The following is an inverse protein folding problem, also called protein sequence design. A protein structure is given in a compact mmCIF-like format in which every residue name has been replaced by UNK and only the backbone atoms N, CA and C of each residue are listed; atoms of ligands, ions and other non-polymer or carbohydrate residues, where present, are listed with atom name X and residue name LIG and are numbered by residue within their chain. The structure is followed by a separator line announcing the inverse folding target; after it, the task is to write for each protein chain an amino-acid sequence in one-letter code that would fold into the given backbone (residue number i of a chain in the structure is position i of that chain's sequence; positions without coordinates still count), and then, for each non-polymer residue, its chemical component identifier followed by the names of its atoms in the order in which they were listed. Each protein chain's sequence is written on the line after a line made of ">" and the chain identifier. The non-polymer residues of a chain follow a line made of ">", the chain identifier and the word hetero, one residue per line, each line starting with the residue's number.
data_IF_606404805495
#
_entry.id   IF_606404805495
#
_cell.length_a   1.000
_cell.length_b   1.000
_cell.length_c   1.000
_cell.angle_alpha   90.00
_cell.angle_beta   90.00
_cell.angle_gamma   90.00
#
_symmetry.space_group_name_H-M   'P 1'
#
loop_
_entity.id
_entity.type
_entity.pdbx_description
1 polymer ?
#
# COMPACT_ATOMS: atom_id res chain seq x y z
N UNK A 1 2.85 -8.31 -12.79
CA UNK A 1 4.18 -7.45 -11.72
C UNK A 1 4.48 -6.69 -12.44
N UNK A 2 4.27 -5.54 -12.56
CA UNK A 2 5.38 -4.35 -13.20
C UNK A 2 6.74 -4.76 -12.03
N UNK A 3 8.06 -5.11 -12.23
CA UNK A 3 9.21 -5.22 -11.40
C UNK A 3 9.71 -3.84 -11.57
N UNK A 4 9.67 -3.15 -10.49
CA UNK A 4 10.38 -2.06 -10.15
C UNK A 4 11.45 -1.96 -11.43
N UNK A 5 11.64 -0.68 -11.80
CA UNK A 5 12.77 -0.74 -12.49
C UNK A 5 14.30 -0.73 -11.95
N UNK A 6 14.82 -1.55 -12.13
CA UNK A 6 16.48 -2.10 -11.20
C UNK A 6 17.22 -0.88 -10.71
N UNK A 7 16.79 -0.59 -9.75
CA UNK A 7 17.59 0.40 -8.77
C UNK A 7 18.90 0.07 -9.10
N UNK A 8 19.99 0.93 -9.86
CA UNK A 8 21.01 1.13 -10.08
C UNK A 8 22.08 0.29 -9.25
N UNK A 9 22.26 -1.28 -9.70
CA UNK A 9 22.55 -1.90 -8.93
C UNK A 9 24.10 -2.24 -8.69
N UNK A 10 24.73 -2.00 -10.19
CA UNK A 10 25.94 -1.90 -10.38
C UNK A 10 27.54 -0.77 -9.24
N UNK A 11 26.87 -0.17 -8.33
CA UNK A 11 27.88 0.40 -7.37
C UNK A 11 27.03 0.22 -5.37
N UNK A 12 25.82 -0.75 -5.81
CA UNK A 12 25.64 -0.92 -4.09
C UNK A 12 26.38 -1.98 -3.47
N UNK A 13 26.65 -1.75 -2.13
CA UNK A 13 26.95 -2.62 -0.64
C UNK A 13 25.69 -3.15 -0.53
N UNK A 14 26.67 -5.13 -0.68
CA UNK A 14 25.85 -5.57 -0.12
C UNK A 14 25.72 -5.56 1.10
N UNK A 15 24.77 -6.16 2.11
CA UNK A 15 24.40 -6.07 3.84
C UNK A 15 25.95 -6.62 4.47
N UNK A 16 26.81 -7.75 3.76
CA UNK A 16 28.17 -7.75 4.51
C UNK A 16 29.01 -6.41 4.31
N UNK A 17 29.09 -5.86 2.91
CA UNK A 17 29.68 -4.61 2.48
C UNK A 17 29.75 -3.58 3.68
N UNK A 18 28.31 -3.21 3.75
CA UNK A 18 27.82 -1.95 4.60
C UNK A 18 28.50 -2.59 6.15
N UNK A 19 28.18 -3.57 7.06
CA UNK A 19 28.65 -3.91 7.86
C UNK A 19 30.25 -4.11 8.15
N UNK A 20 31.12 -4.05 7.10
CA UNK A 20 32.25 -4.42 7.04
C UNK A 20 32.79 -2.86 7.03
N UNK A 21 32.02 -1.74 5.97
CA UNK A 21 32.48 -0.60 5.85
C UNK A 21 32.06 0.33 7.57
N UNK A 22 30.81 0.07 7.86
CA UNK A 22 31.13 0.55 9.33
C UNK A 22 31.74 0.23 10.19
N UNK A 23 32.06 -1.10 10.63
CA UNK A 23 32.92 -1.71 11.70
C UNK A 23 34.54 -1.27 11.16
N UNK A 24 34.67 -1.36 9.56
CA UNK A 24 36.24 -0.47 9.62
C UNK A 24 36.56 0.27 9.68
N UNK A 25 35.37 1.37 9.35
CA UNK A 25 35.82 2.78 10.24
C UNK A 25 35.73 3.17 11.40
N UNK A 26 35.13 2.03 12.01
CA UNK A 26 35.11 2.28 13.92
C UNK A 26 36.93 1.38 14.25
N UNK A 27 37.29 1.08 13.31
CA UNK A 27 38.29 0.02 13.87
C UNK A 27 38.21 -1.20 14.25
N UNK A 28 37.13 -1.89 14.63
CA UNK A 28 36.50 -3.18 14.12
C UNK A 28 36.45 -4.50 13.22
N UNK A 29 36.70 -5.79 14.13
CA UNK A 29 37.28 -7.17 13.37
C UNK A 29 36.11 -6.56 12.23
N UNK A 30 36.62 -7.17 10.95
CA UNK A 30 35.92 -7.63 9.48
C UNK A 30 35.24 -8.91 9.74
N UNK A 31 33.91 -9.15 9.23
CA UNK A 31 33.41 -10.26 8.85
C UNK A 31 33.27 -11.06 7.62
N UNK A 32 33.39 -12.51 7.42
CA UNK A 32 33.03 -12.93 6.56
C UNK A 32 31.94 -13.59 5.84
N UNK A 33 30.92 -13.57 7.21
CA UNK A 33 29.78 -14.13 6.83
C UNK A 33 28.95 -13.13 8.62
N UNK A 34 27.57 -12.53 8.28
CA UNK A 34 26.87 -11.97 9.19
C UNK A 34 25.46 -12.75 9.83
N UNK A 35 24.90 -13.58 8.46
CA UNK A 35 23.55 -13.83 8.43
C UNK A 35 23.65 -15.30 8.89
N UNK A 36 23.01 -15.72 10.08
CA UNK A 36 23.56 -17.05 10.95
C UNK A 36 25.03 -16.92 11.15
N UNK A 37 25.48 -16.14 11.65
CA UNK A 37 26.73 -16.33 12.45
C UNK A 37 26.29 -16.20 14.06
N UNK A 38 26.77 -17.51 14.62
CA UNK A 38 26.67 -17.29 15.99
C UNK A 38 27.53 -17.12 16.48
N UNK A 39 28.03 -16.86 16.73
CA UNK A 39 29.35 -14.93 17.01
C UNK A 39 28.16 -14.07 17.74
N UNK A 40 28.40 -13.93 19.07
CA UNK A 40 27.58 -12.78 19.89
C UNK A 40 27.27 -11.08 18.94
N UNK A 41 28.76 -11.02 18.64
CA UNK A 41 28.97 -9.58 17.96
C UNK A 41 28.26 -9.29 16.80
N UNK A 42 28.65 -10.76 16.07
CA UNK A 42 27.86 -10.14 15.06
C UNK A 42 26.70 -10.66 14.60
N UNK A 43 25.50 -10.99 15.66
CA UNK A 43 24.45 -11.48 16.08
C UNK A 43 24.06 -10.18 16.64
N UNK A 44 24.72 -9.36 17.17
CA UNK A 44 24.25 -7.59 17.60
C UNK A 44 24.49 -6.94 16.75
N UNK A 45 25.64 -6.82 15.65
CA UNK A 45 25.54 -5.96 14.61
C UNK A 45 24.58 -6.33 13.41
N UNK A 46 23.92 -7.18 13.18
CA UNK A 46 22.63 -8.17 12.21
C UNK A 46 21.22 -7.01 13.27
N UNK A 47 21.37 -7.17 14.28
CA UNK A 47 20.00 -6.45 14.90
C UNK A 47 20.16 -5.37 14.96
N UNK A 48 21.46 -4.83 14.79
CA UNK A 48 21.51 -3.12 14.75
C UNK A 48 21.28 -2.99 13.42
N UNK A 49 21.58 -3.50 12.39
CA UNK A 49 21.47 -3.32 10.95
C UNK A 49 19.89 -3.65 10.55
N UNK A 50 19.19 -4.30 11.30
CA UNK A 50 17.67 -4.25 11.12
C UNK A 50 17.04 -3.12 11.82
N UNK A 51 17.84 -2.87 12.94
CA UNK A 51 16.97 -1.41 13.29
C UNK A 51 17.16 -0.36 12.36
N UNK A 52 18.45 -0.08 11.92
CA UNK A 52 18.67 0.83 10.94
C UNK A 52 17.66 0.83 9.70
N UNK A 53 17.52 -0.31 9.24
CA UNK A 53 17.15 -0.24 7.85
C UNK A 53 15.60 0.09 8.34
N UNK A 54 14.85 -0.14 9.20
CA UNK A 54 13.56 0.10 9.55
C UNK A 54 13.49 1.53 10.46
N UNK A 55 14.01 2.00 10.86
CA UNK A 55 14.04 2.91 11.19
C UNK A 55 14.75 4.29 10.02
N UNK A 56 15.38 4.56 9.41
CA UNK A 56 15.76 5.18 8.30
C UNK A 56 14.87 4.70 7.35
N UNK A 57 13.69 4.26 6.83
CA UNK A 57 12.77 3.42 6.32
C UNK A 57 11.20 4.59 6.92
N UNK A 58 11.27 4.46 8.13
CA UNK A 58 10.28 5.54 9.01
C UNK A 58 10.61 6.80 8.94
N UNK A 59 11.71 7.55 8.67
CA UNK A 59 11.49 8.73 8.55
C UNK A 59 11.39 9.45 7.22
N UNK A 60 10.40 8.46 6.17
CA UNK A 60 10.26 9.03 4.95
C UNK A 60 8.86 9.72 5.55
N UNK A 61 8.44 11.11 5.43
CA UNK A 61 7.38 12.12 6.17
C UNK A 61 6.42 12.24 4.92
N UNK A 62 5.52 13.13 5.26
CA UNK A 62 4.31 13.83 3.88
C UNK A 62 5.25 14.61 2.88
N UNK A 63 6.50 15.47 2.93
CA UNK A 63 6.48 16.48 2.62
C UNK A 63 8.10 16.10 1.83
N UNK A 64 8.73 14.79 1.67
CA UNK A 64 9.62 14.19 1.48
C UNK A 64 9.76 12.69 1.90
N UNK A 65 10.27 12.15 0.75
CA UNK A 65 10.31 10.46 1.31
C UNK A 65 10.97 9.28 0.43
N UNK A 66 11.30 8.31 0.63
CA UNK A 66 11.93 7.40 -0.39
C UNK A 66 10.89 7.05 -1.61
N UNK A 67 11.45 7.76 -2.78
CA UNK A 67 10.98 7.68 -4.42
C UNK A 67 11.09 5.97 -4.84
N UNK A 68 12.04 5.68 -4.34
CA UNK A 68 12.05 3.72 -4.75
C UNK A 68 11.20 2.69 -3.55
N UNK A 69 10.50 3.80 -2.99
CA UNK A 69 9.85 2.97 -1.56
C UNK A 69 8.27 3.22 -2.33
N UNK A 70 7.85 4.32 -3.03
CA UNK A 70 6.97 4.53 -3.92
C UNK A 70 6.18 3.72 -4.89
N UNK A 71 5.28 2.72 -4.27
CA UNK A 71 4.48 1.85 -5.42
C UNK A 71 3.28 2.06 -5.52
N UNK A 72 2.59 2.11 -6.87
CA UNK A 72 1.57 1.95 -7.34
C UNK A 72 0.73 0.53 -6.94
N UNK A 73 -0.36 0.18 -6.71
CA UNK A 73 -1.28 -1.37 -6.92
C UNK A 73 -2.76 -0.54 -7.59
N UNK A 74 -2.79 -1.84 -8.47
CA UNK A 74 -3.78 -1.62 -9.42
C UNK A 74 -4.55 -3.13 -9.30
N UNK A 75 -6.10 -2.82 -8.61
CA UNK A 75 -7.01 -4.38 -8.13
C UNK A 75 -7.75 -3.87 -9.12
N UNK A 76 -8.58 -5.13 -9.78
CA UNK A 76 -10.20 -4.72 -10.58
C UNK A 76 -11.08 -5.50 -9.56
N UNK A 77 -12.01 -4.79 -9.89
CA UNK A 77 -13.21 -5.23 -9.31
C UNK A 77 -13.99 -6.53 -9.37
N UNK A 78 -14.67 -7.60 -8.88
CA UNK A 78 -15.30 -8.46 -9.47
C UNK A 78 -16.89 -8.39 -9.04
N UNK A 79 -17.46 -8.88 -10.08
CA UNK A 79 -18.92 -9.35 -9.75
C UNK A 79 -19.33 -10.34 -10.60
N UNK A 80 -20.45 -11.24 -10.23
CA UNK A 80 -20.96 -12.28 -10.40
C UNK A 80 -22.02 -12.22 -10.88
N UNK A 81 -22.91 -11.55 -11.65
CA UNK A 81 -24.94 -11.33 -11.95
C UNK A 81 -24.65 -12.28 -12.70
N UNK A 82 -26.29 -12.50 -12.12
CA UNK A 82 -27.12 -13.51 -13.07
C UNK A 82 -27.76 -14.76 -12.79
N UNK A 83 -26.65 -14.95 -11.22
CA UNK A 83 -26.80 -16.55 -10.54
C UNK A 83 -28.42 -16.76 -9.97
N UNK A 84 -28.94 -17.70 -9.34
CA UNK A 84 -30.39 -17.83 -9.15
C UNK A 84 -29.95 -18.48 -8.33
N UNK A 85 -30.76 -18.64 -7.39
CA UNK A 85 -30.88 -19.42 -5.93
C UNK A 85 -31.95 -19.47 -4.71
N UNK A 86 -32.24 -20.47 -4.18
CA UNK A 86 -33.61 -20.72 -2.98
C UNK A 86 -33.15 -20.25 -1.87
N UNK A 87 -33.86 -19.30 -1.11
CA UNK A 87 -34.09 -18.57 0.06
C UNK A 87 -34.85 -19.19 0.88
N UNK A 88 -34.96 -19.20 2.12
CA UNK A 88 -36.23 -19.75 3.09
C UNK A 88 -36.07 -18.70 3.82
N UNK A 89 -37.03 -17.93 4.41
CA UNK A 89 -37.15 -16.93 5.52
C UNK A 89 -36.98 -17.66 6.60
N UNK A 90 -36.01 -16.65 7.62
CA UNK A 90 -35.30 -16.79 8.97
C UNK A 90 -34.50 -17.82 8.68
N UNK A 91 -33.59 -18.28 7.26
CA UNK A 91 -32.54 -19.27 7.28
C UNK A 91 -31.58 -18.28 6.55
N UNK A 92 -30.33 -18.19 6.98
CA UNK A 92 -28.83 -17.77 6.65
C UNK A 92 -28.32 -18.62 4.73
N UNK A 93 -29.02 -19.84 5.01
CA UNK A 93 -28.57 -20.71 3.71
C UNK A 93 -29.26 -20.38 2.56
N UNK A 94 -28.68 -20.09 1.28
CA UNK A 94 -29.17 -20.16 0.11
C UNK A 94 -28.67 -21.55 -0.62
N UNK A 95 -29.68 -22.16 -0.90
CA UNK A 95 -29.19 -23.21 -1.87
C UNK A 95 -29.61 -23.11 -2.95
N UNK A 96 -29.41 -24.37 -4.23
CA UNK A 96 -29.58 -24.60 -5.78
C UNK A 96 -28.99 -23.43 -6.78
N UNK A 97 -27.41 -22.93 -6.31
CA UNK A 97 -26.84 -22.06 -7.00
C UNK A 97 -26.54 -22.57 -7.86
N UNK A 98 -26.49 -21.67 -8.91
CA UNK A 98 -26.17 -22.79 -10.43
C UNK A 98 -24.94 -22.90 -10.46
N UNK A 99 -23.78 -22.19 -9.23
CA UNK A 99 -22.35 -22.73 -8.99
C UNK A 99 -22.13 -21.59 -8.10
N UNK A 100 -20.76 -21.53 -6.91
CA UNK A 100 -20.57 -20.85 -5.91
C UNK A 100 -18.87 -20.46 -7.04
N UNK A 101 -18.47 -20.70 -7.87
CA UNK A 101 -17.37 -20.58 -8.57
C UNK A 101 -16.97 -19.33 -8.59
N UNK A 102 -15.48 -18.61 -7.85
CA UNK A 102 -14.90 -17.56 -7.65
C UNK A 102 -15.77 -16.69 -6.48
N UNK A 103 -16.90 -17.09 -5.64
CA UNK A 103 -17.06 -16.40 -4.49
C UNK A 103 -16.08 -17.27 -3.17
N UNK A 104 -15.84 -16.21 -2.45
CA UNK A 104 -14.84 -15.64 -1.37
C UNK A 104 -15.58 -15.20 -0.11
N UNK A 105 -15.65 -16.77 0.51
CA UNK A 105 -16.24 -16.03 2.24
C UNK A 105 -15.80 -15.18 2.88
N UNK A 106 -16.24 -14.74 3.15
CA UNK A 106 -15.69 -13.01 3.92
C UNK A 106 -15.00 -11.91 3.13
N UNK A 107 -15.46 -12.02 2.21
CA UNK A 107 -14.88 -11.11 0.62
C UNK A 107 -15.87 -10.53 -0.03
N UNK A 108 -17.03 -11.33 -0.14
CA UNK A 108 -18.24 -10.97 -1.13
C UNK A 108 -19.54 -10.78 -0.24
N UNK A 109 -20.34 -9.90 -0.92
CA UNK A 109 -21.22 -9.31 -0.61
C UNK A 109 -22.42 -10.17 -1.46
N UNK A 110 -23.90 -10.26 -0.89
CA UNK A 110 -24.70 -10.99 -1.93
C UNK A 110 -25.77 -10.02 -1.95
N UNK A 111 -26.41 -10.01 -3.20
CA UNK A 111 -27.68 -8.78 -2.98
C UNK A 111 -29.06 -9.79 -3.27
N UNK A 112 -30.11 -9.47 -3.16
CA UNK A 112 -31.36 -10.05 -3.75
C UNK A 112 -32.61 -9.72 -3.39
N UNK A 113 -33.78 -9.83 -3.57
CA UNK A 113 -35.20 -9.19 -3.43
C UNK A 113 -35.84 -9.63 -1.95
N UNK A 114 -35.39 -11.33 -2.06
CA UNK A 114 -35.09 -11.90 -0.68
C UNK A 114 -34.57 -11.55 0.17
N UNK A 115 -33.35 -10.94 0.23
CA UNK A 115 -32.15 -10.86 1.26
C UNK A 115 -32.19 -9.48 1.69
N UNK A 116 -31.32 -9.32 2.67
CA UNK A 116 -31.51 -8.14 3.84
C UNK A 116 -30.25 -7.27 2.95
N UNK A 117 -30.77 -6.29 3.30
CA UNK A 117 -29.74 -5.10 2.88
C UNK A 117 -28.20 -5.29 3.02
N UNK A 118 -27.06 -5.66 2.41
CA UNK A 118 -25.86 -5.55 2.99
C UNK A 118 -25.24 -7.35 3.77
N UNK A 119 -26.20 -8.03 3.54
CA UNK A 119 -25.88 -9.36 3.54
C UNK A 119 -24.93 -9.91 2.84
N UNK A 120 -23.67 -10.51 3.59
CA UNK A 120 -22.34 -11.50 2.94
C UNK A 120 -22.35 -12.81 3.14
N UNK A 121 -21.37 -12.98 2.03
CA UNK A 121 -21.04 -14.79 2.10
C UNK A 121 -20.36 -15.11 3.44
N UNK A 122 -20.61 -15.76 4.51
CA UNK A 122 -20.10 -15.83 5.51
C UNK A 122 -19.13 -17.88 5.46
N UNK A 123 -19.81 -18.77 4.40
CA UNK A 123 -19.30 -19.54 4.02
C UNK A 123 -19.79 -19.82 2.98
N UNK A 124 -18.76 -20.62 1.98
CA UNK A 124 -19.11 -21.95 0.52
C UNK A 124 -19.10 -23.18 0.58
N UNK A 125 -20.23 -23.51 1.20
CA UNK A 125 -20.68 -24.52 1.73
C UNK A 125 -20.59 -25.95 0.51
N UNK A 126 -21.04 -25.72 -0.57
CA UNK A 126 -20.83 -26.71 -1.43
C UNK A 126 -20.90 -25.72 -3.79
N UNK A 127 -20.33 -26.53 -3.84
CA UNK A 127 -20.54 -25.54 -5.57
C UNK A 127 -21.69 -25.10 -5.65
N UNK A 128 -23.24 -25.59 -4.76
CA UNK A 128 -24.13 -24.79 -5.06
C UNK A 128 -24.58 -24.37 -3.69
N UNK A 129 -24.17 -24.35 -3.08
CA UNK A 129 -24.69 -23.89 -1.48
C UNK A 129 -23.34 -22.92 -0.82
N UNK A 130 -24.08 -21.85 -0.11
CA UNK A 130 -23.70 -20.91 0.75
C UNK A 130 -24.55 -20.18 2.18
N UNK A 131 -23.77 -20.06 2.80
CA UNK A 131 -24.20 -19.38 4.04
C UNK A 131 -23.93 -17.76 4.33
N UNK A 132 -25.02 -17.28 4.88
CA UNK A 132 -24.65 -15.40 4.78
C UNK A 132 -24.29 -15.61 6.51
N UNK A 133 -23.84 -14.39 6.50
CA UNK A 133 -23.93 -13.51 7.44
C UNK A 133 -25.38 -12.92 8.58
N UNK A 134 -26.31 -12.74 7.94
CA UNK A 134 -27.81 -13.01 7.92
C UNK A 134 -28.76 -13.59 7.03
N UNK A 135 -30.04 -13.84 7.95
CA UNK A 135 -31.35 -14.44 7.16
C UNK A 135 -32.00 -13.75 6.51
N UNK A 136 -32.53 -14.65 4.97
CA UNK A 136 -33.39 -14.22 4.46
C UNK A 136 -34.45 -13.51 4.38
N UNK A 137 -34.90 -12.87 4.10
CA UNK A 137 -36.22 -12.03 4.42
C UNK A 137 -37.51 -12.47 4.20
N UNK A 138 -37.63 -13.01 2.83
CA UNK A 138 -38.87 -13.96 2.47
C UNK A 138 -38.25 -15.54 2.14
N UNK A 139 -39.30 -16.32 1.66
CA UNK A 139 -38.67 -17.73 1.03
C UNK A 139 -39.17 -17.56 -0.70
N UNK A 140 -37.82 -17.57 -1.34
CA UNK A 140 -38.03 -17.74 -2.81
C UNK A 140 -37.54 -18.93 -3.30
N UNK A 141 -37.92 -19.19 -4.39
CA UNK A 141 -37.08 -19.99 -5.65
C UNK A 141 -36.16 -19.23 -6.64
N UNK A 142 -35.14 -20.28 -7.17
CA UNK A 142 -34.62 -19.73 -8.06
C UNK A 142 -34.94 -17.64 -8.17
N UNK A 143 -34.53 -17.26 -6.91
CA UNK A 143 -34.68 -15.81 -6.78
C UNK A 143 -33.14 -15.31 -7.05
N UNK A 144 -32.73 -14.14 -8.11
CA UNK A 144 -31.65 -13.62 -8.91
C UNK A 144 -31.33 -12.72 -7.81
N UNK A 145 -29.64 -13.39 -7.77
CA UNK A 145 -28.47 -13.26 -7.07
C UNK A 145 -27.25 -12.72 -7.43
N UNK A 146 -26.87 -11.48 -6.94
CA UNK A 146 -25.74 -11.22 -7.37
C UNK A 146 -24.13 -10.94 -6.64
N UNK A 147 -23.57 -11.32 -6.57
CA UNK A 147 -22.35 -11.52 -5.74
C UNK A 147 -21.61 -10.63 -6.33
N UNK A 148 -21.01 -9.43 -5.58
CA UNK A 148 -20.03 -8.16 -5.37
C UNK A 148 -18.65 -8.65 -4.63
N UNK A 149 -17.74 -8.63 -4.99
CA UNK A 149 -16.26 -8.42 -4.41
C UNK A 149 -16.41 -7.08 -3.72
N UNK A 150 -16.68 -7.06 -1.81
CA UNK A 150 -16.61 -5.80 -1.20
C UNK A 150 -15.14 -5.61 -0.24
N UNK A 151 -14.64 -6.69 -0.68
CA UNK A 151 -12.99 -6.29 0.57
C UNK A 151 -12.00 -7.15 -0.83
N UNK A 152 -10.94 -6.43 -0.76
CA UNK A 152 -9.50 -6.34 -1.60
C UNK A 152 -8.12 -6.57 -0.76
N UNK A 153 -7.82 -6.87 -1.28
CA UNK A 153 -6.28 -7.64 -0.75
C UNK A 153 -5.16 -6.03 -0.87
N UNK A 154 -4.48 -5.58 0.17
CA UNK A 154 -3.54 -4.97 -0.18
C UNK A 154 -2.28 -5.57 -0.23
N UNK A 155 -1.29 -5.16 -1.03
CA UNK A 155 -0.10 -5.20 -1.24
C UNK A 155 0.38 -6.07 0.06
N UNK A 156 1.38 -7.08 0.45
CA UNK A 156 1.86 -7.85 1.39
C UNK A 156 3.28 -6.79 2.01
N UNK A 157 4.11 -5.71 1.01
CA UNK A 157 4.82 -4.85 1.59
C UNK A 157 4.34 -3.73 2.03
N UNK A 158 2.70 -3.78 2.14
CA UNK A 158 2.43 -2.31 2.70
C UNK A 158 2.77 -1.56 3.69
N UNK A 159 3.01 -0.41 3.66
CA UNK A 159 3.34 0.20 4.91
C UNK A 159 2.33 1.27 5.63
N UNK A 160 1.48 2.22 4.48
CA UNK A 160 1.17 3.21 4.53
C UNK A 160 0.40 3.46 3.09
N UNK A 161 -0.83 5.17 3.51
CA UNK A 161 -0.93 4.89 2.00
C UNK A 161 -0.34 6.44 1.70
N UNK A 162 -0.39 7.23 0.35
CA UNK A 162 -0.18 7.92 -0.13
C UNK A 162 -1.54 8.77 -0.53
N UNK A 163 -1.79 10.31 0.46
CA UNK A 163 -2.88 10.22 0.54
C UNK A 163 -3.66 11.12 -0.60
N UNK A 164 -5.16 11.08 -1.13
CA UNK A 164 -5.60 11.75 -2.30
C UNK A 164 -4.80 10.74 -3.62
N UNK A 165 -4.63 9.50 -3.52
CA UNK A 165 -4.02 8.80 -4.82
C UNK A 165 -5.07 7.67 -5.34
N UNK A 166 -6.43 7.80 -4.57
CA UNK A 166 -7.24 6.64 -4.54
C UNK A 166 -8.21 7.28 -5.69
N UNK A 167 -8.09 6.44 -7.09
CA UNK A 167 -8.78 6.45 -8.36
C UNK A 167 -9.14 4.94 -8.80
N UNK A 168 -10.75 5.27 -9.31
CA UNK A 168 -10.79 4.80 -10.21
C UNK A 168 -10.98 4.89 -11.34
N UNK A 169 -9.82 4.26 -12.17
CA UNK A 169 -9.31 4.11 -13.76
C UNK A 169 -10.28 4.46 -14.89
N UNK A 170 -11.46 3.72 -14.82
CA UNK A 170 -12.08 3.43 -15.47
C UNK A 170 -14.08 4.59 -15.96
N UNK A 171 -14.39 5.09 -14.38
CA UNK A 171 -15.11 6.13 -14.33
C UNK A 171 -14.34 7.30 -14.20
N UNK A 172 -12.49 7.57 -14.20
CA UNK A 172 -12.00 8.46 -13.77
C UNK A 172 -12.42 9.47 -12.66
N UNK A 173 -13.14 8.90 -11.42
CA UNK A 173 -13.58 9.49 -10.38
C UNK A 173 -12.22 8.80 -9.17
N UNK A 174 -12.17 9.84 -8.38
CA UNK A 174 -11.28 9.86 -7.33
C UNK A 174 -12.98 9.04 -6.16
N UNK A 175 -11.91 8.11 -5.64
CA UNK A 175 -12.61 7.64 -4.52
C UNK A 175 -12.33 8.47 -2.93
N UNK A 176 -13.94 8.13 -2.10
CA UNK A 176 -13.75 8.92 -0.98
C UNK A 176 -13.37 7.98 0.01
N UNK A 177 -12.59 8.67 1.01
CA UNK A 177 -11.75 7.42 1.98
C UNK A 177 -10.56 7.84 2.17
N UNK A 178 -10.20 7.68 3.07
CA UNK A 178 -10.09 6.22 4.13
C UNK A 178 -11.42 6.69 5.11
N UNK A 179 -12.43 6.12 4.76
CA UNK A 179 -13.41 6.69 5.94
C UNK A 179 -13.00 5.95 6.88
N UNK A 180 -13.65 6.60 8.20
CA UNK A 180 -13.49 6.45 10.21
C UNK A 180 -14.97 4.97 10.00
N UNK A 181 -14.50 4.26 11.00
CA UNK A 181 -15.28 3.08 11.93
C UNK A 181 -16.87 3.74 11.52
N UNK A 182 -16.94 4.93 11.98
CA UNK A 182 -18.18 5.50 12.51
C UNK A 182 -18.69 6.29 11.17
N UNK A 183 -18.26 6.37 10.18
CA UNK A 183 -18.84 6.86 9.15
C UNK A 183 -19.28 6.20 8.49
N UNK A 184 -18.21 5.06 8.10
CA UNK A 184 -18.72 3.69 7.66
C UNK A 184 -20.14 3.08 7.92
N UNK A 185 -20.15 3.11 9.25
CA UNK A 185 -21.27 2.37 9.84
C UNK A 185 -22.66 3.31 9.70
N UNK A 186 -22.32 4.79 9.26
CA UNK A 186 -23.61 5.36 9.24
C UNK A 186 -23.68 5.31 7.78
N UNK A 187 -23.00 5.38 6.66
CA UNK A 187 -22.81 4.50 5.36
C UNK A 187 -23.46 2.58 5.60
N UNK A 188 -23.55 2.39 5.81
CA UNK A 188 -23.76 0.66 6.22
C UNK A 188 -25.05 0.47 6.57
N UNK A 189 -25.62 1.07 7.74
CA UNK A 189 -27.27 1.25 8.46
C UNK A 189 -27.65 2.15 8.51
N UNK A 190 -27.42 3.52 7.51
CA UNK A 190 -28.26 4.55 7.22
C UNK A 190 -29.51 4.25 6.10
N UNK A 191 -30.83 5.15 6.14
CA UNK A 191 -31.63 4.95 5.50
C UNK A 191 -31.37 5.75 3.92
N UNK A 192 -30.49 6.70 4.01
CA UNK A 192 -30.44 7.64 2.44
C UNK A 192 -29.47 6.77 2.00
N UNK A 193 -29.27 6.75 0.49
CA UNK A 193 -28.86 5.92 -0.46
C UNK A 193 -27.25 6.72 -0.45
N UNK A 194 -26.33 5.53 -0.59
CA UNK A 194 -25.20 6.19 -0.92
C UNK A 194 -25.05 6.83 -2.43
N UNK A 195 -24.81 7.96 -2.48
CA UNK A 195 -24.68 8.38 -3.72
C UNK A 195 -23.27 7.72 -4.53
N UNK A 196 -23.21 8.04 -5.74
CA UNK A 196 -22.63 7.51 -7.22
C UNK A 196 -20.83 7.52 -6.88
N UNK A 197 -20.76 7.59 -5.80
CA UNK A 197 -19.13 7.73 -5.49
C UNK A 197 -18.65 6.74 -5.17
N UNK A 198 -17.44 5.46 -5.61
CA UNK A 198 -17.39 4.76 -4.40
C UNK A 198 -16.59 5.16 -3.33
N UNK A 199 -16.20 4.79 -2.44
CA UNK A 199 -16.27 4.94 -1.20
C UNK A 199 -15.33 4.05 -0.25
N UNK A 200 -13.98 4.15 0.46
CA UNK A 200 -13.17 2.93 0.72
C UNK A 200 -12.84 3.54 2.22
N UNK A 201 -12.48 2.24 2.81
CA UNK A 201 -11.67 2.17 4.41
C UNK A 201 -11.40 1.11 4.43
N UNK A 202 -10.21 0.73 5.37
CA UNK A 202 -9.16 -0.14 5.37
C UNK A 202 -9.20 -0.61 7.09
N UNK A 203 -9.62 -1.99 6.92
CA UNK A 203 -10.30 -2.78 7.68
C UNK A 203 -9.55 -4.43 8.09
N UNK A 204 -9.01 -4.83 8.83
CA UNK A 204 -8.48 -6.16 9.04
C UNK A 204 -7.53 -6.37 8.07
N UNK A 205 -6.67 -5.80 7.47
CA UNK A 205 -5.56 -6.16 6.22
C UNK A 205 -6.64 -5.87 4.89
N UNK A 206 -7.53 -5.64 4.75
CA UNK A 206 -8.22 -5.70 3.43
C UNK A 206 -8.93 -3.89 3.07
N UNK A 207 -8.81 -3.84 1.80
CA UNK A 207 -9.26 -2.56 0.59
C UNK A 207 -10.88 -2.92 0.89
N UNK A 208 -11.84 -2.01 1.58
CA UNK A 208 -12.70 -1.99 1.66
C UNK A 208 -13.59 -1.03 0.78
N UNK A 209 -15.14 -1.51 -0.06
CA UNK A 209 -15.69 -0.72 -1.01
C UNK A 209 -16.87 -0.34 -1.00
N UNK A 210 -17.54 0.83 -1.08
CA UNK A 210 -18.62 0.92 -0.52
C UNK A 210 -19.35 1.79 -1.78
N UNK A 211 -20.33 1.70 -2.45
CA UNK A 211 -21.41 0.67 -2.74
C UNK A 211 -20.55 -0.63 -3.06
N UNK A 212 -20.93 -2.11 -2.60
CA UNK A 212 -20.18 -3.12 -3.27
C UNK A 212 -20.12 -3.21 -4.98
N UNK A 213 -18.89 -3.02 -5.49
CA UNK A 213 -18.54 -3.11 -7.01
C UNK A 213 -19.77 -4.53 -7.59
N UNK A 214 -20.97 -4.42 -8.53
CA UNK A 214 -21.60 -4.88 -9.45
C UNK A 214 -20.91 -5.32 -10.91
N UNK A 215 -19.48 -4.62 -10.86
CA UNK A 215 -18.76 -4.61 -12.78
C UNK A 215 -17.41 -5.46 -12.30
N UNK A 216 -17.40 -5.99 -13.33
CA UNK A 216 -16.26 -6.72 -12.96
C UNK A 216 -14.96 -6.50 -13.57
N UNK A 217 -14.87 -5.33 -13.62
CA UNK A 217 -13.43 -4.79 -15.36
C UNK A 217 -12.79 -3.46 -14.43
N UNK A 218 -13.35 -2.89 -13.30
CA UNK A 218 -13.38 -1.39 -12.96
C UNK A 218 -11.60 -1.69 -12.57
N UNK A 219 -10.89 -0.82 -12.92
CA UNK A 219 -9.46 -0.80 -12.45
C UNK A 219 -9.27 0.66 -11.15
N UNK A 220 -9.06 -0.03 -10.10
CA UNK A 220 -9.02 0.93 -8.82
C UNK A 220 -7.43 0.98 -8.44
N UNK A 221 -7.15 1.96 -8.46
CA UNK A 221 -5.60 2.19 -8.38
C UNK A 221 -5.25 2.96 -6.94
N UNK A 222 -3.88 2.86 -6.66
CA UNK A 222 -3.87 3.76 -5.48
C UNK A 222 -2.45 4.03 -5.43
N UNK A 223 -1.70 4.80 -4.78
CA UNK A 223 0.01 4.75 -4.46
C UNK A 223 -0.07 4.43 -2.99
N UNK A 224 0.89 4.13 -2.41
CA UNK A 224 1.91 3.64 -1.19
C UNK A 224 2.89 3.27 -1.13
N UNK A 225 3.37 3.69 0.26
CA UNK A 225 5.02 3.22 0.53
C UNK A 225 4.79 1.75 0.82
N UNK A 226 5.86 1.30 0.49
CA UNK A 226 6.39 0.06 1.05
C UNK A 226 7.48 -0.07 1.69
N UNK A 227 7.13 -1.25 2.42
CA UNK A 227 8.23 -1.64 3.69
C UNK A 227 9.44 -2.10 3.11
N UNK A 228 9.47 -2.59 1.88
CA UNK A 228 10.60 -3.42 1.67
C UNK A 228 11.46 -2.60 0.90
N UNK A 229 12.64 -2.24 1.76
CA UNK A 229 13.61 -1.34 2.59
C UNK A 229 14.84 -1.77 1.86
N UNK A 230 14.79 -3.22 2.03
CA UNK A 230 15.89 -3.98 1.07
C UNK A 230 15.21 -5.07 0.05
N UNK A 231 16.33 -5.91 -0.62
CA UNK A 231 16.14 -6.76 -1.64
C UNK A 231 17.37 -7.54 -1.77
N UNK A 232 16.93 -8.75 -2.09
CA UNK A 232 17.16 -9.82 -2.10
C UNK A 232 18.51 -9.95 -3.74
N UNK A 233 20.00 -10.41 -3.63
CA UNK A 233 20.43 -10.38 -5.00
C UNK A 233 20.10 -10.33 -5.69
N UNK A 234 18.53 -11.00 -6.35
CA UNK A 234 18.38 -11.60 -7.09
C UNK A 234 17.11 -10.57 -7.20
N UNK A 235 16.88 -8.85 -6.70
CA UNK A 235 15.78 -7.94 -6.80
C UNK A 235 14.78 -8.40 -6.33
N UNK A 236 14.47 -9.75 -5.01
CA UNK A 236 13.06 -9.72 -4.67
C UNK A 236 13.09 -8.98 -3.46
N UNK A 237 12.17 -7.88 -3.45
CA UNK A 237 11.40 -7.01 -2.64
C UNK A 237 11.32 -7.36 -1.11
N UNK A 238 12.11 -7.19 -0.18
CA UNK A 238 12.51 -7.55 1.35
C UNK A 238 12.16 -6.74 2.63
N UNK A 239 11.17 -7.08 3.88
CA UNK A 239 11.85 -6.00 4.80
C UNK A 239 12.00 -6.11 5.78
N UNK A 240 13.33 -7.56 5.79
CA UNK A 240 14.24 -7.55 6.66
C UNK A 240 15.45 -8.58 5.95
N UNK A 241 16.55 -8.39 6.42
CA UNK A 241 17.86 -8.67 5.65
C UNK A 241 17.19 -10.62 6.02
N UNK A 242 17.55 -10.78 5.33
CA UNK A 242 18.17 -12.69 4.61
C UNK A 242 18.92 -13.49 4.47
N UNK A 243 19.90 -12.50 3.72
CA UNK A 243 21.59 -13.35 3.21
C UNK A 243 22.42 -11.93 3.23
N UNK A 244 23.59 -12.20 3.34
CA UNK A 244 24.62 -11.38 3.40
C UNK A 244 24.50 -10.75 2.23
N UNK A 245 24.33 -11.05 1.12
CA UNK A 245 24.42 -10.83 -0.25
C UNK A 245 23.45 -9.80 -0.86
N UNK A 246 22.52 -9.66 0.17
CA UNK A 246 21.21 -8.63 0.72
C UNK A 246 21.76 -6.91 -0.26
N UNK A 247 20.95 -6.14 -0.69
CA UNK A 247 21.21 -5.17 -0.69
C UNK A 247 20.01 -3.93 -0.51
N UNK A 248 20.79 -3.02 0.45
CA UNK A 248 20.27 -1.92 0.69
C UNK A 248 19.37 -0.95 -0.38
N UNK A 249 18.08 -0.48 -0.29
CA UNK A 249 17.24 -0.10 -1.53
C UNK A 249 17.59 1.26 -1.18
N UNK A 250 17.62 2.18 -0.06
CA UNK A 250 17.74 3.58 0.18
C UNK A 250 19.29 3.92 0.23
N UNK A 251 19.83 4.86 0.38
CA UNK A 251 21.17 5.80 0.61
C UNK A 251 22.27 4.49 1.66
N UNK A 252 23.45 4.52 1.01
CA UNK A 252 24.39 3.14 1.56
C UNK A 252 25.12 4.21 2.80
N UNK A 253 25.63 5.37 2.64
CA UNK A 253 26.44 6.00 3.40
C UNK A 253 25.47 6.32 4.57
N UNK A 254 24.28 6.80 4.24
CA UNK A 254 23.30 7.25 5.27
C UNK A 254 22.92 5.66 6.54
N UNK A 255 23.08 4.46 6.37
CA UNK A 255 22.97 3.42 6.55
C UNK A 255 24.41 2.93 7.61
N UNK A 256 25.87 3.17 6.73
CA UNK A 256 26.86 3.17 7.35
C UNK A 256 26.85 4.23 8.74
N UNK A 257 26.83 5.38 8.41
CA UNK A 257 26.36 6.15 9.59
C UNK A 257 25.92 5.89 10.73
N UNK A 258 24.46 5.38 10.42
CA UNK A 258 23.37 5.18 11.14
C UNK A 258 23.95 3.52 12.00
N UNK A 259 24.35 2.79 11.18
CA UNK A 259 24.77 1.66 12.12
C UNK A 259 25.98 2.28 12.87
N UNK A 260 26.94 2.95 12.77
CA UNK A 260 28.01 3.67 13.32
C UNK A 260 27.49 4.04 14.48
N UNK A 261 26.92 5.35 15.15
CA UNK A 261 26.46 5.53 16.06
C UNK A 261 25.59 4.85 16.82
N UNK A 262 24.86 3.97 16.04
CA UNK A 262 24.28 2.73 17.21
C UNK A 262 25.32 1.56 17.77
N UNK A 263 26.08 1.63 16.70
CA UNK A 263 27.73 0.30 17.60
C UNK A 263 28.06 0.92 18.43
N UNK A 264 28.31 2.79 18.83
CA UNK A 264 28.86 3.39 19.40
C UNK A 264 28.20 3.35 20.93
N UNK A 265 26.69 3.43 20.52
CA UNK A 265 25.63 3.86 21.50
C UNK A 265 25.44 2.51 22.36
N UNK A 266 25.55 1.18 21.43
CA UNK A 266 25.73 -0.10 22.04
C UNK A 266 26.60 -0.50 23.26
N UNK A 267 27.61 0.25 22.50
CA UNK A 267 28.95 -0.29 23.60
C UNK A 267 29.02 0.77 24.60
N UNK A 268 27.99 1.87 24.76
CA UNK A 268 28.20 2.56 25.99
C UNK A 268 29.33 3.87 25.65
N UNK A 269 30.14 4.24 24.43
CA UNK A 269 30.94 4.52 23.94
C UNK A 269 30.00 5.96 23.63
N UNK A 270 31.10 7.61 23.43
CA UNK A 270 30.40 8.76 22.72
C UNK A 270 30.24 8.38 21.43
N UNK A 271 29.02 8.98 21.02
CA UNK A 271 28.30 9.12 19.79
C UNK A 271 27.64 10.33 19.11
N UNK A 272 27.77 10.95 20.58
CA UNK A 272 27.10 12.64 19.65
C UNK A 272 27.44 13.30 18.24
N UNK A 273 28.38 13.59 17.81
CA UNK A 273 29.04 13.38 16.70
C UNK A 273 28.14 12.87 15.57
N UNK A 274 28.70 11.42 15.61
CA UNK A 274 28.16 10.45 14.54
C UNK A 274 26.90 11.01 14.50
N UNK A 275 26.05 11.05 15.34
CA UNK A 275 24.52 10.96 15.29
C UNK A 275 24.01 12.52 14.53
N UNK A 276 24.69 13.30 15.18
CA UNK A 276 24.60 14.65 14.34
C UNK A 276 25.02 14.36 12.69
N UNK A 277 25.26 13.91 12.54
CA UNK A 277 26.13 13.67 11.54
C UNK A 277 25.51 12.67 10.03
N UNK A 278 24.90 12.04 11.10
CA UNK A 278 23.87 10.60 10.69
C UNK A 278 22.23 11.39 10.48
N UNK A 279 21.68 12.52 11.50
CA UNK A 279 20.60 13.23 11.00
C UNK A 279 20.16 14.23 9.80
N UNK A 280 21.72 14.95 10.24
CA UNK A 280 22.10 15.97 9.00
C UNK A 280 21.64 15.25 7.71
N UNK A 281 22.77 14.27 7.20
CA UNK A 281 22.38 13.45 6.27
C UNK A 281 21.16 13.00 5.90
N UNK A 282 20.44 12.06 6.58
CA UNK A 282 18.90 11.53 6.88
C UNK A 282 18.33 13.20 5.99
N UNK A 283 18.24 14.51 7.09
CA UNK A 283 17.74 15.40 6.88
C UNK A 283 17.70 15.64 5.11
N UNK A 284 18.52 15.76 4.42
CA UNK A 284 19.45 16.48 3.30
C UNK A 284 18.88 15.19 2.35
N UNK A 285 19.07 13.92 2.60
CA UNK A 285 18.25 12.96 1.80
C UNK A 285 16.80 12.65 1.39
N UNK A 286 16.37 13.20 2.58
CA UNK A 286 14.18 13.10 2.70
C UNK A 286 14.25 14.65 1.69
N UNK A 287 14.86 15.47 2.02
CA UNK A 287 14.39 16.67 1.27
C UNK A 287 14.67 16.76 0.19
N UNK A 288 15.86 15.80 -0.72
CA UNK A 288 15.81 16.15 -2.21
C UNK A 288 15.32 14.80 -2.64
N UNK A 289 14.90 14.06 -1.60
CA UNK A 289 14.10 12.48 -2.55
C UNK A 289 12.62 12.92 -2.67
N UNK A 290 12.38 12.37 -3.99
CA UNK A 290 11.12 13.08 -4.16
C UNK A 290 11.11 14.14 -5.24
N UNK A 291 10.53 14.41 -6.50
CA UNK A 291 10.80 15.61 -6.71
C UNK A 291 9.61 16.77 -6.35
N UNK A 292 9.64 17.88 -6.33
CA UNK A 292 9.15 18.74 -5.28
C UNK A 292 8.32 19.39 -6.64
N UNK A 293 6.89 19.88 -5.89
CA UNK A 293 5.88 20.86 -6.71
C UNK A 293 7.23 22.06 -6.75
N UNK A 294 7.18 22.84 -7.88
CA UNK A 294 7.94 24.42 -8.24
C UNK A 294 6.27 24.77 -7.71
N UNK A 295 6.59 25.90 -6.32
CA UNK A 295 5.45 26.68 -5.90
C UNK A 295 5.64 27.87 -6.89
N UNK A 296 5.64 28.36 -7.93
CA UNK A 296 5.58 29.72 -8.69
C UNK A 296 5.28 30.85 -7.43
N UNK A 297 5.84 31.15 -6.92
CA UNK A 297 5.48 32.14 -6.26
C UNK A 297 5.58 34.01 -7.63
N UNK A 298 4.23 34.60 -7.50
CA UNK A 298 4.07 35.65 -8.53
C UNK A 298 4.49 35.17 -9.84
N UNK A 299 4.12 34.34 -10.34
CA UNK A 299 4.02 33.89 -12.02
C UNK A 299 3.28 33.93 -12.35
N UNK A 300 2.33 34.67 -13.07
CA UNK A 300 1.37 34.83 -14.40
C UNK A 300 1.77 33.53 -14.97
N UNK A 301 1.07 32.25 -14.65
CA UNK A 301 1.01 31.19 -15.40
C UNK A 301 2.22 30.72 -16.24
N UNK A 302 3.05 30.14 -15.07
CA UNK A 302 4.13 29.36 -15.60
C UNK A 302 3.66 27.73 -16.05
N UNK A 303 3.14 27.75 -17.24
CA UNK A 303 2.76 26.42 -18.20
C UNK A 303 2.85 27.16 -19.09
N UNK A 304 2.31 25.94 -20.27
CA UNK A 304 1.93 25.92 -21.50
C UNK A 304 1.24 27.01 -21.82
N UNK A 305 1.38 28.12 -22.52
CA UNK A 305 0.78 28.85 -23.09
C UNK A 305 0.17 28.67 -23.92
N UNK A 306 -1.13 27.78 -24.08
CA UNK A 306 -1.93 27.85 -25.27
C UNK A 306 -2.80 29.01 -25.43
N UNK A 307 -3.03 29.15 -26.39
CA UNK A 307 -3.37 30.79 -27.29
C UNK A 307 -4.97 30.48 -26.13
N UNK A 308 -5.17 31.43 -25.24
CA UNK A 308 -6.14 32.14 -24.45
C UNK A 308 -6.21 33.41 -24.56
N UNK A 309 -7.48 33.99 -23.31
CA UNK A 309 -7.82 35.26 -23.15
C UNK A 309 -6.87 36.34 -22.89
N UNK A 310 -5.67 35.93 -22.64
CA UNK A 310 -4.55 36.42 -22.03
C UNK A 310 -3.59 36.79 -23.13
N UNK A 311 -3.62 36.22 -24.29
CA UNK A 311 -2.89 36.54 -25.65
C UNK A 311 -3.54 37.53 -26.93
N UNK A 312 -4.90 38.35 -26.18
CA UNK A 312 -5.53 39.08 -27.38
C UNK A 312 -5.11 40.06 -26.34
N UNK A 313 -4.67 41.25 -27.01
CA UNK A 313 -4.52 42.67 -26.66
C UNK A 313 -5.48 43.55 -26.24
N UNK A 314 -5.52 44.12 -25.43
CA UNK A 314 -7.04 44.50 -24.88
C UNK A 314 -7.06 46.30 -24.96
N UNK A 315 -6.16 46.47 -25.94
CA UNK A 315 -6.45 47.91 -26.89
C UNK A 315 -6.32 47.46 -27.93
N UNK A 316 -7.43 47.51 -28.51
CA UNK A 316 -7.76 47.27 -30.25
C UNK A 316 -6.76 47.74 -31.41
N UNK A 317 -5.50 47.92 -31.40
CA UNK A 317 -4.65 47.87 -32.60
C UNK A 317 -3.81 46.95 -33.36
N UNK A 318 -4.28 45.96 -34.65
CA UNK A 318 -3.07 45.46 -34.71
C UNK A 318 -3.82 44.31 -35.84
N UNK A 319 -3.92 44.35 -36.81
CA UNK A 319 -4.51 43.46 -37.88
C UNK A 319 -3.51 42.94 -38.16
#
# INVERSE_FOLDING_TARGET
>A
MVTAPPIVQANKLTLLGLINQATGELGLPQYTQIVNNTDSQAVQLLALAKREGKEFFNMANRIGGWEELRKQYIFQTSAITGLTGNTTVGSAVVTNISSTAGIVAGRWAVSGTTLAYGTRVLSVDSSTQITMDSVAVETGTAVDLSFGQDAYTIPSDFAYFIQQTYWDRNFRWQLLGPLSAQEWQVIKSGISPTGPRRRFRVMGGYFWIDPTPTDSTSNEVFEYYSNSWCQSSTGTAQSTWAADGDYYTLDDDAFILGLKWRILAAKKLDYGQEKQDYDMLCQRLVSRNGGNRDIPINAQASGMHLINNANIPDTGFGS
#
